data_IF_359811066416
#
_entry.id   IF_359811066416
#
_cell.length_a   1.000
_cell.length_b   1.000
_cell.length_c   1.000
_cell.angle_alpha   90.00
_cell.angle_beta   90.00
_cell.angle_gamma   90.00
#
_symmetry.space_group_name_H-M   'P 1'
#
loop_
_entity.id
_entity.type
_entity.pdbx_description
1 polymer ?
#
# COMPACT_ATOMS: atom_id res chain seq x y z
N UNK A 1 28.29 2.80 10.05
CA UNK A 1 26.74 2.29 10.00
C UNK A 1 26.02 2.56 9.01
N UNK A 2 25.35 1.37 8.04
CA UNK A 2 24.59 2.12 7.18
C UNK A 2 23.39 2.77 7.90
N UNK A 3 22.75 3.79 7.40
CA UNK A 3 21.50 4.60 7.89
C UNK A 3 20.07 3.55 8.55
N UNK A 4 19.63 3.94 8.80
CA UNK A 4 17.74 3.44 9.23
C UNK A 4 17.30 3.42 8.09
N UNK A 5 16.61 2.09 8.00
CA UNK A 5 15.73 2.05 6.36
C UNK A 5 14.57 2.80 7.15
N UNK A 6 14.32 3.24 5.77
CA UNK A 6 12.80 4.43 5.87
C UNK A 6 11.80 3.68 6.28
N UNK A 7 10.94 4.61 6.73
CA UNK A 7 9.28 4.46 6.75
C UNK A 7 8.76 5.22 5.72
N UNK A 8 8.18 4.86 4.58
CA UNK A 8 7.58 5.79 3.58
C UNK A 8 5.80 5.90 3.40
N UNK A 9 5.38 6.39 3.56
CA UNK A 9 3.98 7.03 3.38
C UNK A 9 3.78 7.45 2.04
N UNK A 10 2.97 6.76 0.93
CA UNK A 10 2.33 6.75 -0.44
C UNK A 10 0.70 7.52 0.18
N UNK A 11 0.51 8.76 0.21
CA UNK A 11 -0.91 9.17 0.21
C UNK A 11 -1.49 9.73 -1.24
N UNK A 12 -2.74 9.11 -1.37
CA UNK A 12 -3.97 9.00 -2.33
C UNK A 12 -4.72 10.72 -2.04
N UNK A 13 -4.13 11.63 -3.16
CA UNK A 13 -4.26 12.90 -2.74
C UNK A 13 -5.78 13.36 -3.99
N UNK A 14 -6.28 12.58 -3.92
CA UNK A 14 -7.33 12.62 -5.15
C UNK A 14 -8.93 13.92 -4.70
N UNK A 15 -8.79 13.87 -3.06
CA UNK A 15 -9.60 14.71 -2.19
C UNK A 15 -8.42 15.41 -1.61
N UNK A 16 -8.88 16.79 -1.98
CA UNK A 16 -7.79 17.80 -1.10
C UNK A 16 -7.55 17.77 0.50
N UNK A 17 -8.77 17.62 1.23
CA UNK A 17 -9.09 17.57 2.09
C UNK A 17 -8.70 16.15 3.07
N UNK A 18 -8.67 15.40 2.69
CA UNK A 18 -8.64 13.74 2.88
C UNK A 18 -6.60 14.24 2.57
N UNK A 19 -6.37 14.47 1.71
CA UNK A 19 -4.62 14.07 1.36
C UNK A 19 -4.08 15.64 2.67
N UNK A 20 -4.78 16.60 3.14
CA UNK A 20 -4.16 17.39 4.29
C UNK A 20 -4.05 16.40 5.68
N UNK A 21 -5.20 15.73 5.62
CA UNK A 21 -5.48 15.32 7.04
C UNK A 21 -4.61 14.21 6.89
N UNK A 22 -4.15 13.47 5.96
CA UNK A 22 -3.16 11.99 6.14
C UNK A 22 -1.62 12.97 6.23
N UNK A 23 -1.00 13.92 5.76
CA UNK A 23 -0.33 14.51 5.36
C UNK A 23 0.11 15.37 7.37
N UNK A 24 -1.20 15.99 7.58
CA UNK A 24 -0.77 16.59 8.79
C UNK A 24 -0.55 15.33 9.73
N UNK A 25 -1.90 14.51 9.74
CA UNK A 25 -1.09 13.20 10.69
C UNK A 25 0.18 12.50 10.86
N UNK A 26 0.80 12.60 9.58
CA UNK A 26 1.87 11.72 9.20
C UNK A 26 3.02 12.30 9.81
N UNK A 27 2.68 13.93 9.54
CA UNK A 27 4.34 14.77 9.49
C UNK A 27 4.84 14.82 11.41
N UNK A 28 4.44 14.65 11.62
CA UNK A 28 4.71 14.64 13.45
C UNK A 28 6.02 12.81 13.38
N UNK A 29 5.67 11.98 12.50
CA UNK A 29 5.97 10.63 12.47
C UNK A 29 7.56 10.43 11.99
N UNK A 30 8.14 11.59 11.66
CA UNK A 30 9.23 11.35 10.86
C UNK A 30 9.19 10.48 9.36
N UNK A 31 8.36 9.91 8.75
CA UNK A 31 8.47 9.53 7.61
C UNK A 31 8.28 10.16 6.33
N UNK A 32 8.77 9.51 5.34
CA UNK A 32 8.95 10.30 4.18
C UNK A 32 7.69 9.51 3.48
N UNK A 33 7.05 11.15 3.23
CA UNK A 33 5.22 11.15 2.34
C UNK A 33 5.49 11.55 1.03
N UNK A 34 5.06 10.59 0.38
CA UNK A 34 4.50 10.64 -1.09
C UNK A 34 3.58 10.85 -1.48
N UNK A 35 2.95 12.45 -1.60
CA UNK A 35 1.69 12.25 -2.25
C UNK A 35 1.54 12.28 -4.01
N UNK A 36 0.27 11.61 -4.04
CA UNK A 36 -0.38 11.11 -5.65
C UNK A 36 -1.55 11.61 -5.94
N UNK A 37 -1.60 12.60 -6.90
CA UNK A 37 -2.31 13.17 -6.71
C UNK A 37 -3.47 12.50 -7.77
N UNK A 38 -4.47 12.64 -8.20
CA UNK A 38 -5.31 11.68 -9.48
C UNK A 38 -4.27 11.96 -10.94
N UNK A 39 -4.12 10.45 -11.37
CA UNK A 39 -3.71 10.43 -12.55
C UNK A 39 -4.08 9.20 -13.11
N UNK A 40 -3.50 8.51 -14.43
CA UNK A 40 -3.62 7.77 -15.06
C UNK A 40 -2.93 6.61 -14.59
N UNK A 41 -2.33 5.40 -14.60
CA UNK A 41 -1.33 4.76 -14.61
C UNK A 41 -0.87 5.30 -13.01
N UNK A 42 -1.00 5.56 -11.73
CA UNK A 42 -1.04 5.72 -10.36
C UNK A 42 -0.19 4.57 -10.03
N UNK A 43 -0.55 3.46 -10.28
CA UNK A 43 0.17 2.21 -9.84
C UNK A 43 1.71 2.61 -10.33
N UNK A 44 1.82 2.42 -11.44
CA UNK A 44 2.92 2.69 -12.25
C UNK A 44 3.79 4.18 -11.80
N UNK A 45 3.49 5.09 -11.87
CA UNK A 45 3.80 6.63 -10.78
C UNK A 45 4.44 6.30 -9.62
N UNK A 46 3.77 5.44 -8.78
CA UNK A 46 3.93 5.32 -7.44
C UNK A 46 5.17 4.45 -7.32
N UNK A 47 5.11 3.43 -8.07
CA UNK A 47 6.73 2.33 -7.79
C UNK A 47 7.51 2.95 -8.66
N UNK A 48 7.94 3.83 -9.46
CA UNK A 48 9.16 4.86 -9.31
C UNK A 48 9.09 6.04 -9.00
N UNK A 49 7.85 6.47 -8.33
CA UNK A 49 8.46 7.56 -6.90
C UNK A 49 9.03 6.87 -5.75
N UNK A 50 8.32 5.62 -5.23
CA UNK A 50 8.95 4.82 -3.95
C UNK A 50 10.38 4.83 -4.33
N UNK A 51 10.86 4.09 -5.72
CA UNK A 51 11.93 3.35 -5.82
C UNK A 51 12.72 5.09 -6.00
N UNK A 52 12.49 6.10 -6.83
CA UNK A 52 13.75 7.11 -6.41
C UNK A 52 13.50 7.71 -5.13
N UNK A 53 12.54 7.85 -4.18
CA UNK A 53 12.78 8.54 -3.02
C UNK A 53 13.84 7.83 -2.29
N UNK A 54 14.26 6.62 -2.54
CA UNK A 54 15.25 5.82 -1.99
C UNK A 54 16.47 5.90 -2.55
N UNK A 55 16.71 6.27 -3.71
CA UNK A 55 17.60 6.81 -4.72
C UNK A 55 18.17 5.05 -5.43
N UNK A 56 16.72 4.03 -5.42
CA UNK A 56 17.38 2.57 -6.05
C UNK A 56 18.40 1.70 -4.83
N UNK A 57 18.40 2.32 -4.12
CA UNK A 57 19.03 1.27 -2.63
C UNK A 57 18.25 0.23 -2.26
N UNK A 58 18.84 -0.63 -2.14
CA UNK A 58 18.57 -2.00 -1.53
C UNK A 58 18.50 -2.04 0.06
N UNK A 59 17.85 -2.71 0.34
CA UNK A 59 17.44 -2.98 2.00
C UNK A 59 16.95 -1.44 2.42
N UNK A 60 16.74 -0.48 2.12
CA UNK A 60 16.53 0.33 2.17
C UNK A 60 14.88 1.05 3.04
N UNK A 61 13.77 0.22 2.49
CA UNK A 61 12.88 0.27 3.17
C UNK A 61 12.36 -0.21 4.15
N UNK A 62 11.65 -0.27 5.34
CA UNK A 62 11.25 -1.19 6.74
C UNK A 62 10.02 -1.24 6.76
N UNK A 63 9.27 0.04 5.72
CA UNK A 63 7.87 -0.02 5.88
C UNK A 63 7.34 0.66 4.82
N UNK A 64 6.63 0.17 3.69
CA UNK A 64 5.53 0.99 2.86
C UNK A 64 4.31 0.91 3.28
N UNK A 65 3.84 2.10 3.47
CA UNK A 65 2.15 2.32 3.86
C UNK A 65 1.73 3.26 2.58
N UNK A 66 0.44 2.48 2.03
CA UNK A 66 -0.14 2.50 0.72
C UNK A 66 -1.60 3.26 1.44
N UNK A 67 -1.87 4.71 1.59
CA UNK A 67 -3.03 5.21 2.28
C UNK A 67 -3.84 5.46 1.04
N UNK A 68 -5.29 5.16 0.96
CA UNK A 68 -6.18 5.28 -0.43
C UNK A 68 -7.48 4.65 -0.16
N UNK A 69 -8.04 5.08 -0.96
CA UNK A 69 -9.80 3.97 -0.70
C UNK A 69 -9.14 2.78 -0.93
N UNK A 70 -10.58 1.71 -0.34
CA UNK A 70 -10.82 0.60 -0.95
C UNK A 70 -11.82 0.95 -1.55
N UNK A 71 -12.07 -0.05 -2.77
CA UNK A 71 -13.49 0.10 -3.64
C UNK A 71 -14.68 -0.35 -2.79
N UNK A 72 -15.77 -0.40 -2.95
CA UNK A 72 -16.99 -0.99 -2.26
C UNK A 72 -18.22 -1.17 -3.01
N UNK A 73 -18.61 -2.78 -3.16
CA UNK A 73 -20.01 -2.79 -3.74
C UNK A 73 -21.15 -1.92 -3.57
N UNK A 74 -22.12 -2.07 -5.06
CA UNK A 74 -22.97 -1.30 -3.83
C UNK A 74 -24.34 -1.36 -2.99
N UNK A 75 -23.82 -2.80 -2.25
CA UNK A 75 -24.33 -2.82 -0.55
C UNK A 75 -23.05 -1.93 0.86
N UNK A 76 -22.24 -0.89 -0.29
CA UNK A 76 -20.87 -1.19 0.75
C UNK A 76 -19.95 -1.75 1.59
N UNK A 77 -19.85 -3.12 0.45
CA UNK A 77 -18.97 -4.13 1.22
C UNK A 77 -17.78 -4.18 0.48
N UNK A 78 -16.95 -3.92 0.80
CA UNK A 78 -15.36 -4.04 0.55
C UNK A 78 -15.33 -5.12 -0.29
N UNK A 79 -14.52 -4.86 -2.27
CA UNK A 79 -14.18 -5.74 -2.51
C UNK A 79 -12.88 -6.23 -2.75
N UNK A 80 -12.44 -5.75 -2.32
CA UNK A 80 -10.87 -6.15 -2.56
C UNK A 80 -9.35 -5.28 -2.84
N UNK A 81 -10.17 -4.16 -3.69
CA UNK A 81 -9.34 -3.30 -4.46
C UNK A 81 -8.83 -1.94 -3.57
N UNK A 82 -7.86 -1.72 -3.51
CA UNK A 82 -6.86 -0.43 -3.26
C UNK A 82 -6.68 0.40 -4.30
N UNK A 83 -7.26 1.79 -3.73
CA UNK A 83 -6.97 3.18 -5.27
C UNK A 83 -5.61 3.67 -4.94
N UNK A 84 -4.76 3.43 -5.58
CA UNK A 84 -2.99 4.06 -5.46
C UNK A 84 -3.79 5.62 -5.80
N UNK A 85 -4.64 6.06 -7.14
CA UNK A 85 -5.20 7.44 -7.02
C UNK A 85 -6.19 7.45 -7.78
N UNK A 86 -7.28 8.43 -7.93
CA UNK A 86 -8.30 8.69 -8.40
C UNK A 86 -9.90 7.87 -7.97
N UNK A 87 -10.92 8.98 -7.82
CA UNK A 87 -11.80 8.17 -7.81
C UNK A 87 -12.64 6.93 -8.64
N UNK A 88 -14.05 7.24 -8.82
CA UNK A 88 -15.10 6.11 -9.00
C UNK A 88 -14.87 5.22 -10.34
N UNK A 89 -13.68 5.65 -11.41
CA UNK A 89 -13.53 4.75 -12.08
C UNK A 89 -11.80 4.59 -12.53
N UNK A 90 -11.07 4.39 -11.04
CA UNK A 90 -9.65 3.77 -11.22
C UNK A 90 -9.22 2.52 -11.82
N UNK A 91 -10.14 2.01 -12.52
CA UNK A 91 -10.12 0.74 -13.07
C UNK A 91 -9.94 0.52 -14.30
N UNK A 92 -10.26 1.77 -14.91
CA UNK A 92 -9.87 1.92 -16.36
C UNK A 92 -8.95 3.11 -16.67
N UNK A 93 -8.75 3.37 -15.48
CA UNK A 93 -7.23 4.20 -15.44
C UNK A 93 -5.83 3.32 -14.77
N UNK A 94 -5.82 2.21 -14.73
CA UNK A 94 -4.78 1.37 -13.91
C UNK A 94 -4.32 2.41 -12.57
N UNK A 95 -5.26 3.07 -11.62
CA UNK A 95 -4.92 3.35 -10.75
C UNK A 95 -5.26 2.79 -9.30
N UNK A 96 -5.65 1.60 -9.75
CA UNK A 96 -6.47 1.04 -8.54
C UNK A 96 -5.11 -0.46 -8.74
N UNK A 97 -4.93 -1.49 -6.86
CA UNK A 97 -4.23 -2.92 -6.90
C UNK A 97 -5.50 -3.34 -7.38
N UNK A 98 -5.77 -4.31 -8.48
CA UNK A 98 -6.68 -5.16 -8.80
C UNK A 98 -5.93 -5.79 -9.74
N UNK A 99 -6.37 -7.30 -9.11
CA UNK A 99 -5.58 -8.37 -10.00
C UNK A 99 -4.93 -8.20 -11.82
N UNK A 100 -6.66 -7.97 -12.30
CA UNK A 100 -5.55 -6.64 -13.84
C UNK A 100 -4.80 -6.15 -14.31
N UNK A 101 -4.62 -5.34 -12.99
CA UNK A 101 -3.79 -3.99 -13.02
C UNK A 101 -2.66 -5.01 -13.10
N UNK A 102 -2.18 -5.91 -11.71
CA UNK A 102 -1.73 -6.44 -11.54
C UNK A 102 -0.63 -7.03 -12.73
N UNK A 103 -1.17 -8.08 -13.07
CA UNK A 103 -1.31 -9.14 -14.51
C UNK A 103 -0.52 -7.65 -15.30
N UNK A 104 -1.30 -6.70 -16.16
CA UNK A 104 -0.81 -6.05 -17.04
C UNK A 104 0.43 -5.47 -16.55
N UNK A 105 0.76 -5.09 -15.53
CA UNK A 105 1.73 -4.03 -14.99
C UNK A 105 3.17 -5.46 -15.27
N UNK A 106 2.61 -6.81 -15.03
CA UNK A 106 3.69 -7.76 -14.99
C UNK A 106 5.30 -7.85 -14.15
N UNK A 107 6.51 -7.71 -15.17
CA UNK A 107 7.45 -7.35 -14.39
C UNK A 107 7.85 -5.88 -13.72
N UNK A 108 6.86 -5.01 -14.16
CA UNK A 108 7.02 -3.75 -13.29
C UNK A 108 6.48 -3.40 -12.20
N UNK A 109 6.42 -4.87 -11.49
CA UNK A 109 5.77 -4.89 -10.30
C UNK A 109 7.00 -4.86 -9.51
N UNK A 110 8.10 -6.06 -10.23
CA UNK A 110 9.23 -6.33 -9.33
C UNK A 110 10.38 -5.33 -9.64
N UNK A 111 10.10 -4.12 -9.72
CA UNK A 111 11.20 -2.50 -9.36
C UNK A 111 10.87 -2.17 -8.20
N UNK A 112 10.00 -2.72 -7.05
CA UNK A 112 10.33 -2.08 -5.36
C UNK A 112 10.99 -3.96 -5.08
N UNK A 113 11.45 -4.84 -5.79
CA UNK A 113 12.16 -5.59 -5.22
C UNK A 113 13.51 -5.69 -5.02
N UNK A 114 13.99 -6.43 -3.67
CA UNK A 114 15.07 -5.80 -3.19
C UNK A 114 15.32 -4.13 -2.19
N UNK A 115 14.29 -3.40 -2.20
CA UNK A 115 14.68 -2.13 -1.66
C UNK A 115 13.83 -2.48 -0.52
N UNK A 116 13.28 -3.26 -0.15
CA UNK A 116 12.86 -3.55 0.97
C UNK A 116 14.19 -4.23 1.90
N UNK A 117 13.90 -3.47 3.13
CA UNK A 117 14.93 -4.31 4.07
C UNK A 117 14.63 -5.85 4.55
N UNK A 118 15.08 -6.23 5.56
CA UNK A 118 14.72 -8.07 5.93
C UNK A 118 14.34 -7.24 7.18
N UNK A 119 12.76 -8.21 7.03
CA UNK A 119 11.97 -8.20 8.06
C UNK A 119 10.54 -6.83 7.39
N UNK A 120 11.02 -6.04 6.53
CA UNK A 120 9.90 -4.91 6.34
C UNK A 120 8.45 -5.43 5.80
N UNK A 121 8.07 -4.67 5.40
CA UNK A 121 6.30 -5.34 4.88
C UNK A 121 5.75 -4.12 4.34
N UNK A 122 4.80 -3.74 3.55
CA UNK A 122 4.23 -2.94 2.49
C UNK A 122 2.45 -3.21 3.50
N UNK A 123 2.32 -1.98 3.67
CA UNK A 123 0.54 -1.92 4.83
C UNK A 123 -0.23 -1.37 3.18
N UNK A 124 -1.23 -2.00 2.66
CA UNK A 124 -2.52 -1.54 2.12
C UNK A 124 -4.17 -0.53 2.86
N UNK A 125 -3.14 0.24 3.12
CA UNK A 125 -4.59 1.30 3.98
C UNK A 125 -5.60 1.96 3.87
N UNK A 126 -6.80 1.11 3.06
CA UNK A 126 -7.79 1.36 2.51
C UNK A 126 -9.18 0.18 3.29
N UNK A 127 -9.88 1.26 3.07
CA UNK A 127 -11.13 -0.09 3.44
C UNK A 127 -11.49 -1.29 2.54
N UNK A 128 -11.95 -2.56 3.78
CA UNK A 128 -12.11 -3.82 3.29
C UNK A 128 -11.02 -4.45 1.85
N UNK A 129 -9.49 -4.14 2.40
CA UNK A 129 -8.77 -4.57 1.23
C UNK A 129 -8.41 -5.91 1.16
N UNK A 130 -8.60 -6.25 2.25
CA UNK A 130 -8.36 -8.01 2.50
C UNK A 130 -10.09 -8.69 2.25
N UNK A 131 -11.04 -8.13 1.94
CA UNK A 131 -12.12 -8.57 1.34
C UNK A 131 -12.14 -9.12 -0.29
N UNK A 132 -12.83 -10.02 -0.80
CA UNK A 132 -13.18 -9.93 -2.14
C UNK A 132 -11.39 -10.67 -2.86
N UNK A 133 -11.44 -10.01 -3.40
CA UNK A 133 -10.18 -10.21 -4.71
C UNK A 133 -8.34 -10.07 -3.59
N UNK A 134 -8.76 -9.01 -2.13
CA UNK A 134 -8.15 -9.04 -1.34
C UNK A 134 -6.86 -9.64 -1.55
N UNK A 135 -7.32 -10.57 -0.95
CA UNK A 135 -6.24 -11.98 -0.48
C UNK A 135 -5.29 -12.53 -1.41
N UNK A 136 -5.75 -12.35 -2.73
CA UNK A 136 -4.98 -12.62 -4.26
C UNK A 136 -4.43 -11.31 -4.23
N UNK A 137 -4.72 -10.71 -4.70
CA UNK A 137 -4.21 -9.22 -4.69
C UNK A 137 -2.97 -8.89 -3.63
N UNK A 138 -3.22 -8.91 -2.46
CA UNK A 138 -2.07 -9.00 -1.38
C UNK A 138 -0.74 -10.08 -1.81
N UNK A 139 -1.10 -11.36 -2.02
CA UNK A 139 -0.43 -12.34 -2.09
C UNK A 139 0.65 -12.10 -3.62
N UNK A 140 0.19 -11.38 -4.73
CA UNK A 140 1.16 -11.25 -5.80
C UNK A 140 1.58 -9.42 -5.53
N UNK A 141 1.48 -9.27 -4.98
CA UNK A 141 2.13 -8.01 -4.06
C UNK A 141 3.28 -8.64 -3.46
N UNK A 142 3.14 -9.41 -2.30
CA UNK A 142 3.61 -10.22 -1.95
C UNK A 142 4.75 -11.06 -2.53
N UNK A 143 4.64 -11.75 -3.52
CA UNK A 143 5.50 -12.17 -4.43
C UNK A 143 6.16 -11.32 -5.45
N UNK A 144 5.92 -10.70 -5.78
CA UNK A 144 6.23 -9.45 -6.81
C UNK A 144 7.64 -8.27 -5.83
N UNK A 145 7.33 -8.40 -4.40
CA UNK A 145 7.98 -7.27 -3.68
C UNK A 145 9.08 -7.89 -2.75
N UNK A 146 8.61 -9.57 -2.77
CA UNK A 146 9.68 -10.23 -1.77
C UNK A 146 9.80 -10.07 0.01
N UNK A 147 8.04 -9.84 0.08
CA UNK A 147 7.82 -9.38 1.73
C UNK A 147 6.87 -9.08 1.61
N UNK A 148 6.25 -9.48 3.17
CA UNK A 148 4.91 -9.39 3.72
C UNK A 148 4.12 -8.10 3.25
N UNK A 149 2.83 -8.43 2.86
CA UNK A 149 1.63 -7.40 2.30
C UNK A 149 0.41 -7.44 3.20
N UNK A 150 0.27 -6.35 3.85
CA UNK A 150 -0.86 -6.52 4.75
C UNK A 150 -2.42 -5.66 4.30
N UNK A 151 -3.14 -6.02 5.00
CA UNK A 151 -4.35 -5.18 4.69
C UNK A 151 -5.29 -5.31 5.82
N UNK A 152 -6.33 -4.66 5.76
CA UNK A 152 -7.88 -4.98 7.12
C UNK A 152 -9.49 -5.36 5.94
N UNK A 153 -9.80 -5.92 7.02
CA UNK A 153 -11.01 -6.49 6.25
C UNK A 153 -11.90 -5.35 6.27
N UNK A 154 -11.90 -4.41 7.48
CA UNK A 154 -12.54 -3.17 8.33
C UNK A 154 -12.05 -1.71 7.31
N UNK A 155 -12.43 -0.50 8.26
CA UNK A 155 -11.91 0.70 7.91
C UNK A 155 -10.36 0.64 8.09
N UNK A 156 -9.93 1.19 7.14
CA UNK A 156 -8.37 1.57 7.23
C UNK A 156 -7.87 2.98 7.25
N UNK A 157 -8.87 3.67 7.50
CA UNK A 157 -8.87 4.91 7.82
C UNK A 157 -8.18 5.71 9.45
N UNK A 158 -7.42 4.62 10.14
CA UNK A 158 -6.85 4.95 11.24
C UNK A 158 -5.53 4.47 11.61
N UNK A 159 -4.77 5.97 12.33
CA UNK A 159 -3.24 5.31 12.69
C UNK A 159 -2.93 3.93 12.08
N UNK A 160 -3.24 3.52 13.63
CA UNK A 160 -3.61 1.86 13.95
C UNK A 160 -4.56 1.38 13.36
N UNK A 161 -4.31 0.18 12.86
CA UNK A 161 -5.44 -1.10 12.37
C UNK A 161 -6.00 -1.56 14.04
N UNK A 162 -7.12 -2.01 13.69
CA UNK A 162 -8.12 -2.50 14.50
C UNK A 162 -7.94 -4.09 13.71
N UNK A 163 -7.92 -4.79 14.80
CA UNK A 163 -8.00 -6.39 14.18
C UNK A 163 -9.47 -6.64 13.24
N UNK A 164 -9.61 -7.68 12.80
CA UNK A 164 -8.55 -8.63 11.80
C UNK A 164 -7.50 -8.02 10.73
N UNK A 165 -6.11 -7.99 10.42
CA UNK A 165 -5.34 -7.58 9.70
C UNK A 165 -5.19 -8.98 9.30
N UNK A 166 -5.57 -9.27 8.19
CA UNK A 166 -4.71 -10.48 7.18
C UNK A 166 -3.21 -10.06 6.85
N UNK A 167 -2.56 -10.83 6.28
CA UNK A 167 -1.00 -10.69 5.84
C UNK A 167 -0.77 -11.68 4.77
N UNK A 168 -0.32 -11.40 4.01
CA UNK A 168 -0.02 -12.27 2.68
C UNK A 168 2.02 -11.83 2.77
N UNK A 169 2.55 -13.55 2.56
CA UNK A 169 3.73 -13.43 2.42
C UNK A 169 3.84 -14.47 1.53
N UNK A 170 5.82 -13.73 0.71
CA UNK A 170 5.94 -14.74 -0.35
C UNK A 170 6.02 -15.98 -0.66
N UNK A 171 5.93 -16.56 0.07
CA UNK A 171 5.40 -17.86 0.18
C UNK A 171 3.98 -18.46 -0.18
N UNK A 172 3.12 -17.44 -0.52
CA UNK A 172 1.71 -17.55 -0.91
C UNK A 172 0.93 -17.54 -0.04
N UNK A 173 1.14 -17.86 1.25
CA UNK A 173 0.69 -18.11 2.46
C UNK A 173 -0.28 -16.14 2.84
N UNK A 174 -1.56 -16.73 3.86
CA UNK A 174 -2.04 -15.72 4.54
C UNK A 174 -2.64 -15.73 5.46
N UNK A 175 -2.40 -15.08 7.05
CA UNK A 175 -2.56 -15.65 7.72
C UNK A 175 -3.36 -13.95 8.52
N UNK A 176 -4.28 -14.23 9.47
CA UNK A 176 -4.75 -13.52 10.40
C UNK A 176 -3.07 -12.60 11.48
N UNK A 177 -3.17 -11.49 11.20
CA UNK A 177 -2.04 -10.84 11.87
C UNK A 177 -2.77 -10.22 12.78
N UNK A 178 -2.09 -9.85 14.52
CA UNK A 178 -2.75 -8.93 14.91
C UNK A 178 -2.67 -7.73 14.87
N UNK A 179 -3.79 -6.44 14.75
CA UNK A 179 -3.67 -4.99 14.42
C UNK A 179 -2.40 -4.35 14.97
N UNK A 180 -1.72 -3.74 13.92
CA UNK A 180 -0.31 -2.97 13.80
C UNK A 180 -0.67 -1.43 14.50
N UNK A 181 -0.13 -1.06 15.95
CA UNK A 181 0.11 -0.04 16.29
C UNK A 181 1.25 0.93 15.49
N UNK A 182 0.83 2.02 14.63
CA UNK A 182 1.21 2.95 14.25
C UNK A 182 3.13 3.19 14.09
N UNK A 183 2.88 3.21 15.90
CA UNK A 183 4.94 3.10 15.98
C UNK A 183 5.34 2.16 15.99
N UNK A 184 5.19 0.79 15.57
CA UNK A 184 5.78 -0.36 15.01
C UNK A 184 6.08 -0.78 13.55
N UNK A 185 5.99 0.74 13.30
CA UNK A 185 6.86 0.93 11.80
C UNK A 185 8.36 1.27 11.62
N UNK A 186 8.65 1.96 12.76
CA UNK A 186 10.20 2.09 13.04
C UNK A 186 11.12 1.50 13.55
#
# INVERSE_FOLDING_TARGET
MSPAPYVIDVINCDNTDTANYWTDLLKPHSSRIIPIGPMSNAVSAMLDLVHAAVGGRTGSIRCLALWGHGLVDRDHKGIGVHAVSSGWDGDVHRSTFRLDTLTQLGSRLERLSGIFAPGARVELRGCGVARGEGPSVMKKLAAAWGVEVQAGEGNGQALDWAPPVQAAFPDGSVRVVPGIPYDRRR
#
